data_IF_189188257175
#
_entry.id   IF_189188257175
#
_cell.length_a   1.000
_cell.length_b   1.000
_cell.length_c   1.000
_cell.angle_alpha   90.00
_cell.angle_beta   90.00
_cell.angle_gamma   90.00
#
_symmetry.space_group_name_H-M   'P 1'
#
loop_
_entity.id
_entity.type
_entity.pdbx_description
1 polymer ?
#
# COMPACT_ATOMS: atom_id res chain seq x y z
N UNK A 1 -4.94 -45.34 37.76
CA UNK A 1 -4.89 -44.09 37.51
C UNK A 1 -6.54 -44.11 37.21
N UNK A 2 -6.96 -43.40 38.07
CA UNK A 2 -8.77 -43.08 37.56
C UNK A 2 -8.36 -41.33 36.75
N UNK A 3 -8.84 -41.57 35.66
CA UNK A 3 -8.86 -40.55 35.03
C UNK A 3 -10.04 -39.92 34.78
N UNK A 4 -10.37 -38.88 35.63
CA UNK A 4 -11.73 -38.30 35.59
C UNK A 4 -12.25 -37.74 33.98
N UNK A 5 -13.39 -38.53 33.53
CA UNK A 5 -14.33 -38.31 32.43
C UNK A 5 -15.15 -37.20 32.87
N UNK A 6 -15.37 -36.07 31.47
CA UNK A 6 -15.60 -34.87 31.52
C UNK A 6 -17.16 -35.18 31.60
N UNK A 7 -17.69 -34.31 32.30
CA UNK A 7 -19.37 -34.47 32.77
C UNK A 7 -19.76 -33.86 31.05
N UNK A 8 -20.78 -34.49 30.52
CA UNK A 8 -21.70 -34.19 29.12
C UNK A 8 -21.84 -32.05 29.47
N UNK A 9 -22.82 -32.32 30.63
CA UNK A 9 -23.09 -31.02 31.15
C UNK A 9 -21.75 -29.66 30.79
N UNK A 10 -20.90 -30.20 30.93
CA UNK A 10 -19.17 -29.28 31.07
C UNK A 10 -18.90 -29.34 29.42
N UNK A 11 -19.09 -29.92 28.69
CA UNK A 11 -19.27 -29.99 27.27
C UNK A 11 -20.03 -29.14 26.44
N UNK A 12 -21.46 -29.45 26.86
CA UNK A 12 -22.07 -28.54 26.34
C UNK A 12 -22.17 -26.60 26.78
N UNK A 13 -21.56 -26.95 27.90
CA UNK A 13 -21.34 -25.32 28.07
C UNK A 13 -20.24 -24.87 27.75
N UNK A 14 -19.32 -25.62 27.25
CA UNK A 14 -17.94 -24.94 26.25
C UNK A 14 -18.05 -25.03 24.80
N UNK A 15 -18.88 -25.43 24.63
CA UNK A 15 -19.47 -25.19 23.31
C UNK A 15 -20.49 -24.43 23.40
N UNK A 16 -21.54 -24.27 24.06
CA UNK A 16 -21.99 -22.56 24.30
C UNK A 16 -21.42 -21.26 24.54
N UNK A 17 -20.34 -21.35 24.66
CA UNK A 17 -19.31 -20.11 25.19
C UNK A 17 -18.53 -20.36 23.88
N UNK A 18 -17.93 -21.10 23.16
CA UNK A 18 -17.19 -21.51 21.92
C UNK A 18 -18.07 -20.14 20.70
N UNK A 19 -19.51 -20.91 20.63
CA UNK A 19 -20.51 -20.25 19.78
C UNK A 19 -20.52 -19.00 19.86
N UNK A 20 -20.45 -18.25 21.20
CA UNK A 20 -20.88 -16.79 21.19
C UNK A 20 -19.53 -16.36 20.52
N UNK A 21 -18.63 -16.52 21.29
CA UNK A 21 -16.94 -16.06 21.29
C UNK A 21 -17.07 -16.01 19.37
N UNK A 22 -17.25 -17.15 18.84
CA UNK A 22 -17.23 -16.77 17.39
C UNK A 22 -17.87 -15.66 16.99
N UNK A 23 -19.68 -15.80 17.21
CA UNK A 23 -20.68 -14.97 16.86
C UNK A 23 -20.08 -13.02 17.29
N UNK A 24 -19.27 -13.40 18.20
CA UNK A 24 -18.75 -11.83 18.50
C UNK A 24 -17.31 -11.42 17.59
N UNK A 25 -16.86 -12.71 17.58
CA UNK A 25 -15.61 -11.91 17.12
C UNK A 25 -15.75 -11.33 15.53
N UNK A 26 -16.71 -12.08 14.34
CA UNK A 26 -17.10 -11.41 13.20
C UNK A 26 -17.22 -10.06 13.87
N UNK A 27 -18.07 -9.71 14.54
CA UNK A 27 -18.54 -7.98 14.47
C UNK A 27 -17.53 -6.69 14.49
N UNK A 28 -16.30 -6.91 14.99
CA UNK A 28 -15.23 -5.93 14.78
C UNK A 28 -14.58 -6.22 14.13
N UNK A 29 -14.64 -7.08 12.84
CA UNK A 29 -13.98 -6.99 11.95
C UNK A 29 -13.17 -5.91 10.69
N UNK A 30 -14.10 -5.68 10.00
CA UNK A 30 -13.92 -4.35 9.01
C UNK A 30 -13.08 -3.46 9.02
N UNK A 31 -13.82 -2.62 10.33
CA UNK A 31 -12.61 -1.48 10.26
C UNK A 31 -12.26 -1.30 10.75
N UNK A 32 -11.11 -2.42 11.95
CA UNK A 32 -9.49 -2.39 12.31
C UNK A 32 -8.73 -3.34 11.02
N UNK A 33 -9.67 -4.02 10.28
CA UNK A 33 -8.64 -4.12 9.27
C UNK A 33 -8.10 -3.07 7.79
N UNK A 34 -9.18 -2.55 7.87
CA UNK A 34 -9.42 -1.08 6.92
C UNK A 34 -8.20 -0.41 7.45
N UNK A 35 -7.94 0.32 8.90
CA UNK A 35 -6.75 1.15 9.50
C UNK A 35 -5.67 0.24 9.90
N UNK A 36 -5.57 -0.99 9.47
CA UNK A 36 -4.47 -1.87 9.62
C UNK A 36 -3.67 -1.73 8.09
N UNK A 37 -4.89 -1.96 6.92
CA UNK A 37 -4.04 -1.98 5.77
C UNK A 37 -3.33 -0.41 5.44
N UNK A 38 -4.38 0.55 5.62
CA UNK A 38 -3.78 1.93 5.77
C UNK A 38 -2.65 1.94 6.45
N UNK A 39 -1.88 2.03 7.60
CA UNK A 39 -0.98 2.08 8.16
C UNK A 39 0.20 1.36 7.57
N UNK A 40 -0.21 -0.17 6.66
CA UNK A 40 0.57 -1.03 6.27
C UNK A 40 1.15 -0.29 5.24
N UNK A 41 0.13 0.15 4.03
CA UNK A 41 0.69 0.66 3.02
C UNK A 41 1.37 1.95 3.35
N UNK A 42 1.35 3.11 4.42
CA UNK A 42 1.94 4.42 4.35
C UNK A 42 3.21 3.88 5.30
N UNK A 43 3.79 2.61 5.69
CA UNK A 43 4.48 2.04 6.07
C UNK A 43 5.56 1.32 4.47
N UNK A 44 4.97 1.04 3.90
CA UNK A 44 5.80 0.63 2.58
C UNK A 44 6.07 1.81 1.78
N UNK A 45 5.37 2.79 1.71
CA UNK A 45 5.71 4.12 0.56
C UNK A 45 6.68 5.15 1.03
N UNK A 46 6.55 5.16 3.08
CA UNK A 46 7.58 5.51 3.68
C UNK A 46 9.12 5.27 3.28
N UNK A 47 9.28 3.53 3.46
CA UNK A 47 10.47 3.27 3.38
C UNK A 47 10.49 3.41 1.77
N UNK A 48 9.92 3.39 1.07
CA UNK A 48 9.98 3.57 -0.80
C UNK A 48 10.68 5.31 -0.72
N UNK A 49 9.93 6.04 0.30
CA UNK A 49 10.53 7.35 0.13
C UNK A 49 12.13 7.31 0.91
N UNK A 50 12.28 6.85 1.92
CA UNK A 50 13.96 6.92 2.15
C UNK A 50 14.69 6.06 1.35
N UNK A 51 14.36 4.70 0.81
CA UNK A 51 15.23 4.43 -0.25
C UNK A 51 15.96 5.66 -1.25
N UNK A 52 15.02 6.38 -1.51
CA UNK A 52 14.69 7.02 -3.23
C UNK A 52 15.54 8.37 -2.88
N UNK A 53 15.58 8.65 -1.13
CA UNK A 53 15.94 9.74 -0.80
C UNK A 53 17.54 9.32 -0.59
N UNK A 54 17.69 8.51 -0.23
CA UNK A 54 19.07 7.95 0.11
C UNK A 54 20.08 7.95 -0.93
N UNK A 55 19.20 7.37 -2.22
CA UNK A 55 20.14 6.83 -3.41
C UNK A 55 19.84 8.29 -4.25
N UNK A 56 19.22 9.33 -3.72
CA UNK A 56 19.41 10.66 -3.97
C UNK A 56 20.56 11.43 -3.23
N UNK A 57 20.72 10.78 -2.26
CA UNK A 57 22.05 11.50 -1.44
C UNK A 57 23.18 10.90 -2.03
N UNK A 58 23.14 9.73 -2.31
CA UNK A 58 24.68 8.86 -2.74
C UNK A 58 24.78 9.62 -4.03
N UNK A 59 24.14 9.22 -5.22
CA UNK A 59 23.98 9.59 -6.52
C UNK A 59 24.06 11.20 -6.78
N UNK A 60 23.40 12.18 -5.74
CA UNK A 60 23.12 13.37 -6.36
C UNK A 60 21.37 14.18 -6.85
N UNK A 61 21.24 12.96 -7.45
CA UNK A 61 19.65 13.27 -8.16
C UNK A 61 18.61 12.00 -7.95
N UNK A 62 17.57 12.19 -8.30
CA UNK A 62 16.43 11.06 -7.09
C UNK A 62 16.67 10.12 -8.84
N UNK A 63 16.19 9.00 -8.35
CA UNK A 63 16.10 7.86 -9.53
C UNK A 63 15.08 8.45 -11.13
N UNK A 64 15.51 8.27 -11.80
CA UNK A 64 14.99 8.65 -12.65
C UNK A 64 14.36 7.39 -13.73
N UNK A 65 13.13 7.05 -13.35
CA UNK A 65 12.65 5.97 -13.77
C UNK A 65 11.30 6.04 -14.21
N UNK A 66 10.38 5.13 -15.09
CA UNK A 66 9.19 5.96 -16.18
C UNK A 66 8.34 5.12 -15.21
N UNK A 67 8.43 4.38 -13.76
CA UNK A 67 7.41 3.99 -13.29
C UNK A 67 8.11 2.80 -12.21
N UNK A 68 7.59 2.10 -11.57
CA UNK A 68 7.94 1.21 -9.86
C UNK A 68 8.70 0.12 -10.44
N UNK A 69 8.68 -0.50 -11.58
CA UNK A 69 9.58 -1.70 -11.80
C UNK A 69 10.85 -1.20 -12.70
N UNK A 70 10.98 0.44 -13.21
CA UNK A 70 11.96 0.65 -13.63
C UNK A 70 12.61 1.28 -12.05
N UNK A 71 12.57 1.85 -11.15
CA UNK A 71 13.12 2.11 -10.29
C UNK A 71 13.74 0.75 -9.18
N UNK A 72 12.34 -0.25 -9.04
CA UNK A 72 13.10 -1.62 -8.38
C UNK A 72 14.46 -2.10 -9.09
N UNK A 73 14.33 -1.77 -10.22
CA UNK A 73 15.58 -2.51 -11.14
C UNK A 73 16.84 -1.61 -10.80
N UNK A 74 16.34 -0.08 -10.85
CA UNK A 74 17.98 0.58 -10.61
C UNK A 74 18.36 0.56 -9.29
N UNK A 75 17.33 0.87 -8.40
CA UNK A 75 17.87 0.30 -6.81
C UNK A 75 18.00 -1.01 -6.46
N UNK A 76 17.81 -1.83 -7.32
CA UNK A 76 18.43 -3.89 -6.56
C UNK A 76 19.68 -4.07 -7.65
N UNK A 77 20.11 -3.05 -8.72
CA UNK A 77 20.95 -2.86 -9.33
C UNK A 77 22.35 -2.75 -8.36
N UNK A 78 21.93 -2.14 -7.61
CA UNK A 78 23.16 -1.68 -6.70
C UNK A 78 23.27 -2.11 -5.19
N UNK A 79 24.26 -2.85 -4.65
CA UNK A 79 24.37 -4.19 -3.72
C UNK A 79 24.09 -3.18 -2.12
N UNK A 80 24.33 -1.68 -2.49
CA UNK A 80 23.89 -0.88 -0.69
C UNK A 80 22.50 -0.49 -0.47
N UNK A 81 21.44 -0.86 -2.04
CA UNK A 81 20.33 -0.62 -1.86
C UNK A 81 19.16 -2.37 -1.68
N UNK A 82 20.02 -3.10 -2.18
CA UNK A 82 19.59 -4.60 -2.94
C UNK A 82 19.13 -5.17 -1.73
N UNK A 83 19.79 -4.75 -0.53
CA UNK A 83 19.43 -5.33 0.87
C UNK A 83 18.42 -4.92 1.27
N UNK A 84 18.14 -3.15 1.36
CA UNK A 84 17.04 -2.44 2.00
C UNK A 84 15.50 -2.94 0.95
N UNK A 85 15.26 -3.28 -0.12
CA UNK A 85 14.84 -4.15 -0.77
C UNK A 85 14.40 -5.27 -0.39
N UNK A 86 15.46 -6.01 -0.79
CA UNK A 86 14.90 -7.52 0.27
C UNK A 86 14.25 -7.41 1.06
N UNK A 87 14.45 -6.45 2.36
CA UNK A 87 13.87 -6.37 3.40
C UNK A 87 12.05 -6.57 2.92
N UNK A 88 11.61 -5.95 2.17
CA UNK A 88 10.10 -5.83 2.09
C UNK A 88 9.43 -7.59 2.22
N UNK A 89 8.94 -7.59 2.74
CA UNK A 89 8.16 -9.18 2.42
C UNK A 89 7.51 -9.60 0.96
N UNK A 90 7.86 -10.40 0.86
CA UNK A 90 7.62 -11.80 -0.44
C UNK A 90 6.57 -11.71 -0.65
N UNK A 91 5.12 -11.33 0.13
CA UNK A 91 3.50 -11.23 0.28
C UNK A 91 3.69 -9.23 -0.23
N UNK A 92 4.58 -8.65 -0.54
CA UNK A 92 4.05 -6.67 -0.63
C UNK A 92 4.99 -6.68 -2.40
N UNK A 93 6.42 -7.57 -2.25
CA UNK A 93 6.68 -7.46 -3.49
C UNK A 93 6.86 -9.17 -4.35
N UNK A 94 6.07 -8.28 -5.51
CA UNK A 94 5.75 -9.92 -6.36
C UNK A 94 6.01 -9.47 -7.97
N UNK A 95 6.29 -10.62 -8.68
CA UNK A 95 6.72 -10.33 -10.09
C UNK A 95 5.04 -10.21 -10.41
N UNK A 96 4.76 -9.23 -11.52
CA UNK A 96 3.35 -8.75 -11.87
C UNK A 96 2.71 -10.03 -12.75
N UNK A 97 4.05 -11.06 -13.66
CA UNK A 97 3.30 -12.42 -13.44
C UNK A 97 4.18 -13.48 -12.83
N UNK A 98 3.75 -14.17 -11.63
CA UNK A 98 4.51 -15.17 -10.67
C UNK A 98 4.88 -16.43 -11.77
N UNK A 99 4.75 -16.45 -13.38
CA UNK A 99 4.90 -17.54 -13.99
C UNK A 99 5.58 -17.04 -15.16
N UNK A 100 5.53 -16.28 -15.10
CA UNK A 100 7.03 -15.68 -16.07
C UNK A 100 8.56 -14.73 -15.22
N UNK A 101 9.30 -15.48 -15.30
CA UNK A 101 10.87 -14.95 -14.85
C UNK A 101 11.38 -14.14 -15.03
N UNK A 102 10.68 -13.42 -16.53
CA UNK A 102 11.13 -11.80 -16.97
C UNK A 102 9.76 -11.50 -16.75
N UNK A 103 9.23 -11.27 -16.25
CA UNK A 103 8.01 -10.03 -15.78
C UNK A 103 8.75 -9.13 -14.82
N UNK A 104 8.05 -8.10 -14.87
CA UNK A 104 8.73 -6.94 -13.46
C UNK A 104 8.33 -7.23 -11.99
N UNK A 105 9.28 -6.90 -11.61
CA UNK A 105 8.70 -6.54 -9.96
C UNK A 105 7.84 -5.53 -10.20
N UNK A 106 6.69 -5.38 -8.53
CA UNK A 106 6.07 -4.85 -8.50
C UNK A 106 6.17 -4.49 -6.59
N UNK A 107 5.79 -3.50 -6.55
CA UNK A 107 5.53 -3.44 -5.29
C UNK A 107 3.81 -3.16 -4.84
N UNK A 108 3.05 -4.23 -4.10
CA UNK A 108 1.73 -4.25 -4.19
C UNK A 108 1.48 -3.24 -2.83
N UNK A 109 0.03 -2.21 -2.39
CA UNK A 109 -0.37 -2.06 -1.32
C UNK A 109 -0.92 -3.36 -0.37
N UNK A 110 -1.61 -2.82 0.47
CA UNK A 110 -2.29 -3.87 1.65
C UNK A 110 -3.67 -4.08 0.81
N UNK A 111 -4.22 -3.23 -0.03
CA UNK A 111 -4.97 -3.91 -0.94
C UNK A 111 -4.99 -4.86 -2.43
N UNK A 112 -3.91 -4.88 -2.77
CA UNK A 112 -3.38 -5.84 -3.76
C UNK A 112 -3.30 -4.96 -5.13
N UNK A 113 -3.30 -3.32 -4.98
CA UNK A 113 -2.85 -2.54 -5.74
C UNK A 113 -1.42 -2.20 -6.13
N UNK A 114 -0.64 -2.49 -7.62
CA UNK A 114 0.46 -1.96 -7.78
C UNK A 114 0.65 -0.57 -6.92
N UNK A 115 1.96 -0.19 -6.40
CA UNK A 115 2.58 1.19 -5.84
C UNK A 115 2.85 1.75 -7.25
N UNK A 116 2.84 3.02 -7.40
CA UNK A 116 3.23 3.53 -8.94
C UNK A 116 4.35 5.29 -7.93
N UNK A 117 5.56 4.73 -8.68
CA UNK A 117 6.52 5.50 -8.88
C UNK A 117 6.14 6.59 -9.84
N UNK A 118 6.38 8.41 -9.33
CA UNK A 118 6.33 9.15 -9.81
C UNK A 118 7.05 10.01 -10.23
N UNK A 119 8.22 10.23 -11.38
CA UNK A 119 9.87 10.20 -11.10
C UNK A 119 9.55 12.10 -11.71
N UNK A 120 8.54 12.36 -13.06
CA UNK A 120 8.46 13.63 -13.47
C UNK A 120 7.02 14.18 -13.38
N UNK A 121 6.66 15.16 -13.71
CA UNK A 121 5.61 16.03 -14.27
C UNK A 121 5.27 14.98 -15.52
N UNK A 122 3.69 14.53 -15.71
CA UNK A 122 3.25 13.89 -17.13
C UNK A 122 3.10 12.82 -16.89
N UNK A 123 3.90 11.72 -16.08
CA UNK A 123 4.08 10.32 -16.43
C UNK A 123 2.88 9.80 -16.38
N UNK A 124 2.20 10.51 -15.24
CA UNK A 124 0.83 9.88 -14.44
C UNK A 124 -0.24 10.89 -14.75
N UNK A 125 -1.18 11.19 -15.74
CA UNK A 125 -1.82 12.80 -15.73
C UNK A 125 -2.57 12.79 -14.96
N UNK A 126 -3.45 11.59 -14.31
CA UNK A 126 -4.49 11.83 -13.32
C UNK A 126 -3.79 12.16 -11.77
N UNK A 127 -2.66 11.61 -11.71
CA UNK A 127 -1.68 12.09 -10.53
C UNK A 127 -1.33 13.57 -10.54
N UNK A 128 -1.06 13.82 -8.96
CA UNK A 128 -0.50 15.29 -9.26
C UNK A 128 0.89 15.82 -9.51
N UNK A 129 0.87 16.68 -9.98
CA UNK A 129 2.08 17.78 -11.24
C UNK A 129 3.14 17.72 -10.14
N UNK A 130 4.39 17.36 -9.22
CA UNK A 130 5.04 17.61 -8.49
C UNK A 130 6.19 18.01 -9.71
N UNK A 131 7.02 18.97 -8.72
CA UNK A 131 8.42 19.32 -9.33
C UNK A 131 9.71 18.41 -8.63
N UNK A 132 9.59 17.08 -7.67
CA UNK A 132 10.01 16.36 -7.06
C UNK A 132 9.28 14.29 -7.28
N UNK A 133 10.11 13.58 -7.31
CA UNK A 133 9.30 12.33 -7.15
C UNK A 133 8.92 11.98 -6.25
N UNK A 134 7.98 11.61 -6.31
CA UNK A 134 7.02 10.63 -5.14
C UNK A 134 6.28 9.05 -5.69
N UNK A 135 6.09 8.59 -4.39
CA UNK A 135 5.06 7.19 -4.57
C UNK A 135 3.38 7.21 -4.37
N UNK A 136 2.94 6.52 -4.66
CA UNK A 136 1.35 6.65 -4.78
C UNK A 136 0.64 5.11 -4.57
N UNK A 137 -0.16 5.48 -4.01
CA UNK A 137 -1.13 3.89 -3.70
C UNK A 137 -2.53 4.14 -4.36
N UNK A 138 -3.39 3.60 -4.47
CA UNK A 138 -4.37 3.57 -5.23
C UNK A 138 -5.92 3.50 -4.36
N UNK A 139 -5.02 3.44 -2.99
CA UNK A 139 -6.25 2.84 -1.17
C UNK A 139 -7.51 1.62 -1.74
N UNK A 140 -7.95 1.57 -0.75
CA UNK A 140 -9.04 0.43 -0.87
C UNK A 140 -10.09 0.31 -2.13
N UNK A 141 -10.24 1.18 -3.15
CA UNK A 141 -10.79 1.13 -4.65
C UNK A 141 -10.55 0.70 -5.66
N UNK A 142 -9.03 0.10 -5.33
CA UNK A 142 -8.37 0.39 -6.80
C UNK A 142 -8.20 1.31 -8.06
N UNK A 143 -8.89 2.56 -7.72
CA UNK A 143 -9.38 3.06 -8.63
C UNK A 143 -8.31 4.81 -8.36
N UNK A 144 -7.32 4.85 -9.59
CA UNK A 144 -6.88 5.90 -10.00
C UNK A 144 -7.53 7.40 -10.40
N UNK A 145 -8.23 7.90 -9.13
CA UNK A 145 -9.23 9.09 -9.62
C UNK A 145 -7.85 10.24 -10.55
N UNK A 146 -8.92 11.25 -10.42
CA UNK A 146 -7.82 12.49 -10.77
C UNK A 146 -7.99 13.57 -10.03
N UNK A 147 -6.81 13.66 -9.62
CA UNK A 147 -6.41 14.54 -8.26
C UNK A 147 -6.63 16.15 -8.90
N UNK A 148 -6.61 16.36 -9.86
CA UNK A 148 -7.41 17.80 -10.68
C UNK A 148 -8.56 18.02 -9.96
N UNK A 149 -9.07 16.95 -10.68
CA UNK A 149 -11.05 17.07 -10.14
C UNK A 149 -11.24 16.93 -8.80
N UNK A 150 -10.28 16.25 -7.74
CA UNK A 150 -10.31 16.23 -6.32
C UNK A 150 -9.91 18.09 -5.93
N UNK A 151 -8.96 18.26 -6.36
CA UNK A 151 -8.66 19.94 -6.03
C UNK A 151 -9.82 20.84 -6.19
N UNK A 152 -10.17 20.74 -7.85
CA UNK A 152 -11.64 21.17 -8.15
C UNK A 152 -13.10 21.55 -7.06
N UNK A 153 -12.73 19.93 -7.05
CA UNK A 153 -14.13 19.80 -5.51
C UNK A 153 -13.85 20.81 -4.22
N UNK A 154 -13.06 21.41 -3.65
CA UNK A 154 -12.35 21.71 -2.81
C UNK A 154 -12.29 23.23 -2.70
N UNK A 155 -11.92 23.55 -4.22
CA UNK A 155 -11.61 25.07 -4.66
C UNK A 155 -13.66 25.61 -5.09
N UNK A 156 -14.24 24.73 -4.99
CA UNK A 156 -15.62 24.53 -5.44
C UNK A 156 -15.76 25.22 -6.74
N UNK A 157 -15.18 24.59 -7.66
CA UNK A 157 -15.72 24.61 -8.73
C UNK A 157 -15.90 23.38 -9.70
N UNK A 158 -16.86 23.78 -10.88
CA UNK A 158 -17.33 22.94 -11.35
C UNK A 158 -15.74 21.45 -11.55
N UNK A 159 -16.53 20.23 -11.75
CA UNK A 159 -15.67 18.71 -11.50
C UNK A 159 -16.22 17.70 -11.78
N UNK A 160 -15.87 16.74 -12.31
CA UNK A 160 -15.95 15.30 -12.38
C UNK A 160 -16.20 15.02 -10.50
N UNK A 161 -17.37 14.65 -10.22
CA UNK A 161 -17.64 14.03 -8.92
C UNK A 161 -17.35 12.66 -8.58
N UNK A 162 -17.23 11.66 -9.69
CA UNK A 162 -16.86 10.43 -9.54
C UNK A 162 -15.10 10.47 -9.63
N UNK A 163 -14.58 11.39 -10.75
CA UNK A 163 -13.49 11.23 -10.57
C UNK A 163 -12.22 12.08 -9.37
N UNK A 164 -12.88 12.63 -9.15
CA UNK A 164 -12.79 13.22 -7.51
C UNK A 164 -13.15 12.31 -6.23
N UNK A 165 -14.48 11.36 -6.24
CA UNK A 165 -14.14 10.62 -5.15
C UNK A 165 -12.97 9.30 -5.38
N UNK A 166 -13.20 8.74 -6.59
CA UNK A 166 -11.79 8.04 -6.81
C UNK A 166 -10.33 8.36 -6.34
N UNK A 167 -10.26 9.62 -6.37
CA UNK A 167 -9.03 10.33 -5.75
C UNK A 167 -8.88 10.67 -4.40
N UNK A 168 -10.09 10.31 -3.41
CA UNK A 168 -9.93 10.99 -2.42
C UNK A 168 -9.41 9.94 -1.03
N UNK A 169 -9.37 8.52 -1.37
CA UNK A 169 -8.59 7.49 -1.26
C UNK A 169 -7.28 7.26 -1.45
N UNK A 170 -6.89 8.26 -2.38
CA UNK A 170 -5.29 7.95 -3.24
C UNK A 170 -4.42 8.46 -1.80
N UNK A 171 -3.38 7.49 -1.91
CA UNK A 171 -2.34 7.96 -0.68
C UNK A 171 -1.37 8.28 -1.41
N UNK A 172 -0.59 9.50 -0.86
CA UNK A 172 0.64 10.20 -1.80
C UNK A 172 2.21 10.05 -0.52
N UNK A 173 2.91 10.05 -0.53
CA UNK A 173 4.35 9.79 0.22
C UNK A 173 4.40 11.80 0.22
N UNK A 174 4.39 12.51 -0.77
CA UNK A 174 3.68 14.29 -0.75
C UNK A 174 2.83 14.31 0.69
N UNK A 175 3.71 15.01 1.40
CA UNK A 175 2.43 15.97 2.62
C UNK A 175 2.64 15.68 3.62
N UNK A 176 3.00 14.19 3.88
CA UNK A 176 3.02 13.55 5.45
C UNK A 176 4.44 13.99 6.14
N UNK A 177 5.14 15.01 5.76
CA UNK A 177 6.48 15.87 6.61
C UNK A 177 5.24 17.30 7.20
N UNK A 178 4.34 16.91 7.33
CA UNK A 178 3.57 18.38 7.28
C UNK A 178 2.48 18.19 8.36
N UNK A 179 3.11 17.47 9.88
CA UNK A 179 2.20 17.11 11.05
C UNK A 179 3.32 17.10 12.16
#
# INVERSE_FOLDING_TARGET
MNRSAFTLVEVLVVVAILLILLGLGIAYGPGMLAVSEEAQTRTILKNLKLINAEYEALVGEPVQAAGMSEFLQVVMSDEHFADLVAAFDDKVMHREDPTDDTSAWQIYDAWGNAIRYVAQAGAYPTCPQMDFAYFTSAGPDGQWGDHREFVKRFAGEAHDADLAAQAADNLYTFGWDAR
#
